data_IF_372259123823
#
_entry.id   IF_372259123823
#
_cell.length_a   1.000
_cell.length_b   1.000
_cell.length_c   1.000
_cell.angle_alpha   90.00
_cell.angle_beta   90.00
_cell.angle_gamma   90.00
#
_symmetry.space_group_name_H-M   'P 1'
#
loop_
_entity.id
_entity.type
_entity.pdbx_description
1 polymer ?
#
# COMPACT_ATOMS: atom_id res chain seq x y z
N UNK A 1 1.87 18.49 28.69
CA UNK A 1 2.95 17.25 29.01
C UNK A 1 1.97 16.73 28.80
N UNK A 2 2.22 16.28 27.37
CA UNK A 2 1.56 14.67 26.74
C UNK A 2 2.17 14.40 25.58
N UNK A 3 2.60 15.61 24.61
CA UNK A 3 3.56 15.46 23.79
C UNK A 3 5.10 14.67 24.23
N UNK A 4 5.35 14.97 25.43
CA UNK A 4 6.88 14.80 25.61
C UNK A 4 7.30 12.96 25.88
N UNK A 5 5.84 12.28 25.55
CA UNK A 5 6.56 10.92 26.25
C UNK A 5 6.02 9.94 24.96
N UNK A 6 6.09 10.47 23.90
CA UNK A 6 5.48 9.73 23.20
C UNK A 6 6.99 9.90 21.83
N UNK A 7 7.69 9.75 22.14
CA UNK A 7 8.96 10.06 22.18
C UNK A 7 9.72 9.08 23.24
N UNK A 8 10.53 7.89 22.80
CA UNK A 8 11.20 7.72 21.61
C UNK A 8 11.06 6.42 21.92
N UNK A 9 10.32 5.07 22.37
CA UNK A 9 10.56 3.64 22.53
C UNK A 9 9.07 2.97 22.50
N UNK A 10 8.55 3.21 22.18
CA UNK A 10 6.82 2.27 21.74
C UNK A 10 6.90 2.18 20.09
N UNK A 11 7.11 1.51 19.82
CA UNK A 11 7.68 0.52 19.05
C UNK A 11 8.16 0.10 17.49
N UNK A 12 9.43 -0.50 17.27
CA UNK A 12 9.69 -0.51 15.98
C UNK A 12 8.91 -1.42 14.97
N UNK A 13 8.27 -2.13 15.80
CA UNK A 13 7.45 -3.06 14.89
C UNK A 13 5.58 -2.12 15.16
N UNK A 14 5.32 -1.32 16.19
CA UNK A 14 3.90 -0.46 15.66
C UNK A 14 4.19 0.36 14.43
N UNK A 15 5.33 1.30 14.29
CA UNK A 15 5.64 2.11 13.46
C UNK A 15 5.42 1.14 12.05
N UNK A 16 6.18 0.06 12.00
CA UNK A 16 6.19 -1.31 10.86
C UNK A 16 4.49 -1.40 10.57
N UNK A 17 4.03 -1.76 11.80
CA UNK A 17 2.48 -2.46 11.39
C UNK A 17 1.69 -1.17 11.14
N UNK A 18 1.78 0.11 11.53
CA UNK A 18 0.89 1.18 11.18
C UNK A 18 1.60 1.55 10.13
N UNK A 19 2.44 1.47 9.17
CA UNK A 19 3.04 1.35 7.82
C UNK A 19 2.93 0.70 7.28
N UNK A 20 2.80 -1.02 7.49
CA UNK A 20 2.20 -1.79 6.82
C UNK A 20 0.28 -1.92 6.61
N UNK A 21 -0.51 -1.21 7.60
CA UNK A 21 -1.94 -1.14 7.52
C UNK A 21 -2.27 0.33 6.52
N UNK A 22 -1.47 1.15 6.77
CA UNK A 22 -1.17 2.56 5.42
C UNK A 22 -1.11 1.79 4.28
N UNK A 23 -0.48 1.09 3.92
CA UNK A 23 -0.02 0.92 2.65
C UNK A 23 -0.94 -0.11 2.62
N UNK A 24 -1.91 -1.29 3.36
CA UNK A 24 -2.59 -2.16 2.42
C UNK A 24 -3.90 -1.69 2.13
N UNK A 25 -4.45 -0.34 3.14
CA UNK A 25 -5.72 0.84 2.82
C UNK A 25 -5.25 1.24 1.26
N UNK A 26 -4.04 1.61 1.20
CA UNK A 26 -3.95 2.73 0.19
C UNK A 26 -3.93 1.43 -1.15
N UNK A 27 -3.49 0.10 -0.90
CA UNK A 27 -3.59 -1.01 -2.10
C UNK A 27 -5.17 -1.41 -1.95
N UNK A 28 -5.88 -1.37 -1.00
CA UNK A 28 -7.15 -1.74 -0.77
C UNK A 28 -8.04 -0.74 -1.89
N UNK A 29 -7.97 0.32 -1.30
CA UNK A 29 -8.48 1.61 -2.44
C UNK A 29 -8.12 2.15 -3.71
N UNK A 30 -7.08 1.09 -3.93
CA UNK A 30 -6.25 1.64 -4.68
C UNK A 30 -7.31 1.56 -6.42
N UNK A 31 -7.31 2.66 -7.11
CA UNK A 31 -7.88 2.83 -8.28
C UNK A 31 -7.66 3.36 -9.29
N UNK A 32 -7.77 3.14 -10.44
CA UNK A 32 -7.14 4.09 -11.80
C UNK A 32 -7.57 5.52 -12.18
N UNK A 33 -6.55 6.79 -11.75
CA UNK A 33 -7.70 7.98 -11.82
C UNK A 33 -7.87 8.53 -13.19
N UNK A 34 -9.11 9.33 -13.70
CA UNK A 34 -9.30 9.45 -14.30
C UNK A 34 -8.78 9.48 -15.94
N UNK A 35 -7.16 10.63 -15.49
CA UNK A 35 -6.50 11.18 -16.43
C UNK A 35 -4.92 10.62 -16.43
N UNK A 36 -4.77 9.19 -15.59
CA UNK A 36 -3.34 8.76 -15.37
C UNK A 36 -3.36 7.22 -16.40
N UNK A 37 -2.23 7.67 -16.79
CA UNK A 37 -2.14 6.81 -18.22
C UNK A 37 -1.92 5.04 -17.35
N UNK A 38 -2.30 3.93 -17.83
CA UNK A 38 -2.01 2.51 -17.47
C UNK A 38 -0.73 2.18 -16.90
N UNK A 39 0.60 3.15 -17.82
CA UNK A 39 2.06 3.00 -17.26
C UNK A 39 2.04 3.55 -15.86
N UNK A 40 1.47 4.56 -15.74
CA UNK A 40 1.72 5.42 -14.16
C UNK A 40 0.72 5.37 -13.16
N UNK A 41 -0.18 4.08 -13.87
CA UNK A 41 -0.86 3.70 -12.72
C UNK A 41 -0.29 2.01 -12.06
N UNK A 42 0.30 1.16 -13.12
CA UNK A 42 0.95 0.32 -13.07
C UNK A 42 2.34 0.83 -12.01
N UNK A 43 3.03 1.63 -12.53
CA UNK A 43 4.07 2.37 -11.31
C UNK A 43 3.91 2.49 -10.17
N UNK A 44 2.58 3.08 -9.69
CA UNK A 44 2.39 3.39 -8.23
C UNK A 44 1.76 1.54 -7.77
N UNK A 45 1.14 0.87 -8.56
CA UNK A 45 0.26 -0.26 -8.09
C UNK A 45 1.78 -1.01 -7.75
N UNK A 46 2.91 -0.97 -8.51
CA UNK A 46 4.20 -1.65 -8.12
C UNK A 46 5.11 -0.85 -7.25
N UNK A 47 4.68 0.04 -6.72
CA UNK A 47 5.25 0.96 -5.78
C UNK A 47 4.95 0.63 -4.05
N UNK A 48 3.33 0.42 -4.74
CA UNK A 48 2.68 -0.30 -2.88
C UNK A 48 3.16 -1.80 -2.67
N UNK A 49 3.10 -2.77 -3.41
CA UNK A 49 3.47 -3.77 -3.70
C UNK A 49 4.89 -4.11 -3.29
N UNK A 50 5.41 -3.41 -3.59
CA UNK A 50 7.14 -3.32 -3.11
C UNK A 50 7.66 -2.94 -2.01
N UNK A 51 6.76 -1.82 -1.83
CA UNK A 51 6.48 -1.59 -0.22
C UNK A 51 6.32 -2.60 0.75
N UNK A 52 5.07 -3.25 0.24
CA UNK A 52 4.34 -4.39 1.52
C UNK A 52 5.64 -5.54 1.30
N UNK A 53 5.78 -6.01 -0.05
CA UNK A 53 7.04 -7.00 0.33
C UNK A 53 7.78 -6.50 1.36
N UNK A 54 8.82 -5.30 1.05
CA UNK A 54 9.41 -4.68 2.20
C UNK A 54 9.32 -5.01 3.48
N UNK A 55 8.05 -5.10 3.93
CA UNK A 55 7.25 -4.94 5.26
C UNK A 55 6.97 -7.23 5.43
N UNK A 56 7.11 -7.65 4.48
CA UNK A 56 6.81 -8.88 4.80
C UNK A 56 5.31 -9.27 4.66
N UNK A 57 5.12 -8.66 3.72
CA UNK A 57 3.32 -9.11 2.93
C UNK A 57 3.99 -9.41 1.46
N UNK A 58 3.57 -10.64 1.17
CA UNK A 58 3.55 -11.23 -0.14
C UNK A 58 2.67 -10.79 -0.69
N UNK A 59 2.46 -11.05 -1.91
CA UNK A 59 0.78 -11.43 -2.63
C UNK A 59 1.32 -12.35 -4.09
N UNK A 60 0.64 -13.23 -4.29
CA UNK A 60 0.58 -14.43 -5.29
C UNK A 60 -0.09 -13.04 -6.60
N UNK A 61 1.26 -13.70 -7.73
CA UNK A 61 1.30 -13.01 -8.89
C UNK A 61 -0.35 -13.11 -9.35
N UNK A 62 -1.31 -14.03 -9.08
CA UNK A 62 -2.61 -14.15 -9.75
C UNK A 62 -3.53 -12.94 -8.82
N UNK A 63 -3.28 -12.82 -7.91
CA UNK A 63 -3.82 -11.68 -6.65
C UNK A 63 -3.76 -10.49 -7.48
N UNK A 64 -2.78 -10.07 -7.33
CA UNK A 64 -1.92 -8.95 -7.64
C UNK A 64 -2.52 -8.95 -9.47
N UNK A 65 -3.01 -9.60 -10.34
CA UNK A 65 -3.30 -9.32 -11.41
C UNK A 65 -5.03 -9.28 -11.57
N UNK A 66 -5.38 -10.29 -10.51
CA UNK A 66 -6.92 -9.60 -10.62
C UNK A 66 -7.17 -8.23 -9.68
N UNK A 67 -6.69 -7.89 -9.18
CA UNK A 67 -6.44 -6.63 -8.33
C UNK A 67 -6.13 -5.54 -9.14
N UNK A 68 -5.09 -5.28 -10.05
CA UNK A 68 -4.84 -4.52 -10.97
C UNK A 68 -6.30 -5.01 -12.13
N UNK A 69 -6.78 -5.60 -13.16
CA UNK A 69 -7.52 -5.49 -13.30
C UNK A 69 -9.19 -5.38 -13.08
N UNK A 70 -9.51 -5.20 -11.76
CA UNK A 70 -10.52 -4.28 -11.20
C UNK A 70 -10.18 -3.12 -10.81
N UNK A 71 -8.79 -2.50 -10.93
CA UNK A 71 -8.73 -1.38 -10.50
C UNK A 71 -8.91 -0.55 -12.28
N UNK A 72 -8.63 -1.48 -13.66
CA UNK A 72 -8.93 -0.94 -15.06
C UNK A 72 -10.17 -0.75 -14.84
N UNK A 73 -11.02 -1.92 -14.82
CA UNK A 73 -12.41 -1.97 -14.60
C UNK A 73 -12.84 -0.09 -14.43
N UNK A 74 -13.30 0.50 -15.09
CA UNK A 74 -14.09 1.54 -14.64
C UNK A 74 -15.43 0.92 -15.18
N UNK A 75 -16.22 0.45 -13.58
CA UNK A 75 -17.26 1.06 -13.59
C UNK A 75 -17.99 2.02 -13.37
#
# INVERSE_FOLDING_TARGET
MWDTLKVTHEDTNDVKRSRRNTLTHEYELFRMNQNESIENMQKRFTHIINNLSSLGKVFPNEDLINKFLRCLSRE
#
